data_IF_863396531544
#
_entry.id   IF_863396531544
#
_cell.length_a   1.000
_cell.length_b   1.000
_cell.length_c   1.000
_cell.angle_alpha   90.00
_cell.angle_beta   90.00
_cell.angle_gamma   90.00
#
_symmetry.space_group_name_H-M   'P 1'
#
loop_
_entity.id
_entity.type
_entity.pdbx_description
1 polymer ?
#
# COMPACT_ATOMS: atom_id res chain seq x y z
N UNK A 1 -5.77 -11.58 94.00
CA UNK A 1 -4.87 -12.65 95.29
C UNK A 1 -4.17 -13.77 93.79
N UNK A 2 -3.34 -14.27 94.10
CA UNK A 2 -2.37 -14.91 93.03
C UNK A 2 -2.84 -16.43 93.69
N UNK A 3 -3.05 -17.11 92.47
CA UNK A 3 -3.29 -18.75 92.51
C UNK A 3 -2.25 -19.33 91.33
N UNK A 4 -1.29 -19.84 92.24
CA UNK A 4 -0.18 -20.93 91.21
C UNK A 4 -1.18 -21.96 91.46
N UNK A 5 -0.38 -22.83 89.96
CA UNK A 5 -0.39 -24.24 90.11
C UNK A 5 0.61 -24.52 88.86
N UNK A 6 1.39 -25.37 89.20
CA UNK A 6 2.52 -26.05 88.31
C UNK A 6 2.69 -27.43 89.67
N UNK A 7 3.29 -28.31 89.30
CA UNK A 7 3.43 -29.15 87.87
C UNK A 7 2.95 -30.60 87.47
N UNK A 8 2.93 -31.47 86.28
CA UNK A 8 3.43 -32.41 85.89
C UNK A 8 4.15 -32.79 84.71
N UNK A 9 4.99 -33.10 84.48
CA UNK A 9 5.59 -33.75 83.04
C UNK A 9 5.36 -34.79 82.81
N UNK A 10 4.80 -35.28 81.52
CA UNK A 10 5.72 -36.73 81.05
C UNK A 10 6.12 -36.61 79.66
N UNK A 11 7.13 -36.80 79.50
CA UNK A 11 8.33 -36.76 78.26
C UNK A 11 7.99 -38.01 77.75
N UNK A 12 7.46 -38.28 76.57
CA UNK A 12 7.65 -39.04 75.54
C UNK A 12 8.24 -38.24 74.12
N UNK A 13 9.45 -39.04 74.07
CA UNK A 13 10.49 -39.15 72.84
C UNK A 13 10.70 -39.42 71.49
N UNK A 14 10.31 -38.41 71.07
CA UNK A 14 10.20 -38.48 69.69
C UNK A 14 11.57 -37.96 68.56
N UNK A 15 12.73 -38.17 68.13
CA UNK A 15 14.27 -37.67 68.27
C UNK A 15 13.14 -37.79 66.21
N UNK A 16 13.51 -36.44 65.92
CA UNK A 16 13.19 -35.87 64.71
C UNK A 16 14.50 -35.49 64.08
N UNK A 17 14.82 -36.63 63.71
CA UNK A 17 16.20 -35.93 62.59
C UNK A 17 16.22 -34.97 61.59
N UNK A 18 16.86 -33.97 61.78
CA UNK A 18 16.92 -33.08 61.00
C UNK A 18 17.87 -33.24 59.74
N UNK A 19 17.38 -34.09 58.75
CA UNK A 19 18.23 -33.87 57.33
C UNK A 19 17.90 -32.66 57.20
N UNK A 20 19.28 -31.67 57.02
CA UNK A 20 19.98 -30.35 56.94
C UNK A 20 19.59 -30.99 54.81
N UNK A 21 18.60 -30.67 54.25
CA UNK A 21 18.98 -30.48 52.67
C UNK A 21 19.46 -29.40 52.52
N UNK A 22 21.00 -29.02 52.31
CA UNK A 22 21.59 -28.53 51.84
C UNK A 22 21.26 -28.36 50.07
N UNK A 23 19.91 -27.00 50.02
CA UNK A 23 19.30 -26.87 48.76
C UNK A 23 21.11 -26.06 47.88
N UNK A 24 22.08 -26.70 47.44
CA UNK A 24 23.11 -26.51 46.30
C UNK A 24 22.05 -25.61 45.50
N UNK A 25 22.32 -24.08 45.67
CA UNK A 25 21.71 -23.18 43.78
C UNK A 25 22.77 -23.21 43.21
N UNK A 26 22.75 -23.84 42.16
CA UNK A 26 23.68 -23.69 41.46
C UNK A 26 23.31 -22.72 40.46
N UNK A 27 24.04 -21.23 40.77
CA UNK A 27 24.49 -20.60 40.65
C UNK A 27 24.73 -20.95 38.65
N UNK A 28 24.12 -21.02 37.59
CA UNK A 28 24.21 -21.22 36.77
C UNK A 28 25.09 -19.38 36.03
N UNK A 29 26.29 -19.64 35.63
CA UNK A 29 27.37 -18.73 34.78
C UNK A 29 26.53 -17.76 33.85
N UNK A 30 26.18 -16.75 34.09
CA UNK A 30 25.75 -16.24 33.02
C UNK A 30 26.17 -16.04 31.86
N UNK A 31 25.40 -15.95 30.71
CA UNK A 31 26.08 -16.09 29.05
C UNK A 31 27.15 -14.89 28.98
N UNK A 32 28.63 -15.20 28.40
CA UNK A 32 29.20 -14.19 28.42
C UNK A 32 28.70 -13.76 27.39
N UNK A 33 28.81 -11.91 27.39
CA UNK A 33 28.71 -11.14 26.17
C UNK A 33 29.34 -10.99 24.81
N UNK A 34 29.71 -11.13 23.81
CA UNK A 34 30.39 -10.98 22.64
C UNK A 34 30.63 -9.94 22.62
N UNK A 35 32.25 -10.00 22.56
CA UNK A 35 32.55 -8.19 22.06
C UNK A 35 32.18 -7.28 21.44
N UNK A 36 32.13 -6.05 21.78
CA UNK A 36 31.92 -5.00 20.95
C UNK A 36 29.93 -5.37 20.84
N UNK A 37 29.07 -6.27 22.05
CA UNK A 37 27.75 -6.22 22.53
C UNK A 37 27.24 -5.49 23.33
N UNK A 38 26.06 -5.16 23.15
CA UNK A 38 25.26 -4.67 24.71
C UNK A 38 24.15 -5.57 25.38
N UNK A 39 24.00 -5.59 26.42
CA UNK A 39 22.97 -6.80 26.78
C UNK A 39 21.47 -5.70 26.79
N UNK A 40 20.59 -6.12 26.25
CA UNK A 40 19.10 -5.75 26.09
C UNK A 40 17.99 -7.17 27.11
N UNK A 41 17.27 -6.32 27.46
CA UNK A 41 16.02 -7.35 27.96
C UNK A 41 14.79 -7.04 27.04
N UNK A 42 14.17 -7.97 26.76
CA UNK A 42 12.87 -8.03 26.24
C UNK A 42 12.04 -9.03 26.67
N UNK A 43 10.68 -8.65 26.81
CA UNK A 43 9.64 -9.16 27.24
C UNK A 43 8.83 -9.84 25.74
N UNK A 44 8.76 -11.02 26.33
CA UNK A 44 7.97 -11.67 24.70
C UNK A 44 6.61 -11.52 25.47
N UNK A 45 5.79 -10.92 24.37
CA UNK A 45 4.47 -10.58 24.29
C UNK A 45 3.94 -12.17 23.56
N UNK A 46 2.52 -11.97 23.24
CA UNK A 46 1.74 -12.64 22.80
C UNK A 46 1.88 -12.46 21.50
N UNK A 47 1.80 -13.90 20.91
CA UNK A 47 1.97 -14.15 19.69
C UNK A 47 3.44 -14.45 18.84
N UNK A 48 5.03 -13.18 19.76
CA UNK A 48 6.37 -13.67 19.53
C UNK A 48 6.37 -15.11 19.60
N UNK A 49 7.36 -15.21 18.76
CA UNK A 49 8.04 -16.52 18.25
C UNK A 49 9.83 -16.22 18.40
N UNK A 50 10.95 -17.20 18.97
CA UNK A 50 12.27 -16.65 19.09
C UNK A 50 12.57 -16.42 17.74
N UNK A 51 12.05 -16.85 16.31
CA UNK A 51 12.56 -16.27 15.31
C UNK A 51 12.12 -14.77 15.08
N UNK A 52 10.71 -14.62 15.37
CA UNK A 52 10.17 -13.09 15.16
C UNK A 52 11.34 -11.94 16.18
N UNK A 53 11.52 -12.65 17.38
CA UNK A 53 12.61 -11.45 18.56
C UNK A 53 13.72 -11.78 17.72
N UNK A 54 14.71 -13.25 17.43
CA UNK A 54 15.84 -12.66 16.55
C UNK A 54 15.98 -11.80 15.55
N UNK A 55 15.52 -12.19 14.49
CA UNK A 55 14.71 -10.72 13.74
C UNK A 55 14.72 -9.37 14.02
N UNK A 56 14.07 -9.67 14.88
CA UNK A 56 13.86 -7.99 15.26
C UNK A 56 15.25 -7.18 16.08
N UNK A 57 15.69 -7.82 16.78
CA UNK A 57 17.03 -7.70 17.07
C UNK A 57 18.59 -7.51 16.57
N UNK A 58 18.27 -8.66 14.81
CA UNK A 58 19.21 -8.85 14.14
C UNK A 58 20.35 -9.85 14.83
N UNK A 59 20.02 -11.16 15.58
CA UNK A 59 20.61 -11.75 16.30
C UNK A 59 20.19 -13.13 15.77
N UNK A 60 20.67 -14.19 16.26
CA UNK A 60 20.41 -15.56 15.62
C UNK A 60 19.58 -16.52 16.84
N UNK A 61 18.88 -17.10 16.27
CA UNK A 61 17.83 -18.35 16.73
C UNK A 61 19.15 -18.95 18.01
N UNK A 62 20.06 -19.55 17.53
CA UNK A 62 20.93 -20.27 18.06
C UNK A 62 21.71 -19.03 19.13
N UNK A 63 21.53 -17.86 18.66
CA UNK A 63 22.48 -17.01 19.56
C UNK A 63 21.22 -16.59 21.43
N UNK A 64 20.34 -16.54 20.88
CA UNK A 64 19.09 -16.56 21.83
C UNK A 64 19.08 -17.68 22.72
N UNK A 65 18.89 -18.59 22.10
CA UNK A 65 19.27 -20.08 22.67
C UNK A 65 20.51 -20.17 23.93
N UNK A 66 21.92 -19.70 23.29
CA UNK A 66 22.53 -19.51 24.04
C UNK A 66 22.67 -18.92 25.42
N UNK A 67 22.09 -17.45 24.86
CA UNK A 67 21.84 -16.41 26.09
C UNK A 67 20.89 -16.60 26.93
N UNK A 68 19.91 -17.23 26.70
CA UNK A 68 18.80 -17.93 27.43
C UNK A 68 18.28 -19.49 28.03
N UNK A 69 19.67 -20.05 28.01
CA UNK A 69 19.25 -21.57 27.78
C UNK A 69 17.80 -22.26 28.55
N UNK A 70 17.85 -21.38 29.86
CA UNK A 70 16.43 -22.12 30.35
C UNK A 70 14.80 -21.82 29.71
N UNK A 71 14.88 -20.63 29.20
CA UNK A 71 13.90 -19.82 28.27
C UNK A 71 13.52 -20.59 26.72
N UNK A 72 14.73 -20.56 26.28
CA UNK A 72 14.75 -20.24 24.60
C UNK A 72 15.09 -21.81 24.07
N UNK A 73 15.40 -22.77 24.82
CA UNK A 73 15.95 -24.19 24.38
C UNK A 73 15.19 -24.92 23.56
N UNK A 74 13.85 -24.69 23.98
CA UNK A 74 13.01 -24.97 22.86
C UNK A 74 12.11 -24.17 22.14
N UNK A 75 12.25 -23.80 20.95
CA UNK A 75 11.68 -22.70 20.28
C UNK A 75 10.65 -22.28 20.36
N UNK A 76 9.42 -23.32 20.36
CA UNK A 76 7.81 -23.37 20.40
C UNK A 76 7.62 -23.21 21.46
N UNK A 77 8.23 -23.52 23.00
CA UNK A 77 7.94 -22.97 24.40
C UNK A 77 7.94 -21.57 25.20
N UNK A 78 8.39 -20.49 24.44
CA UNK A 78 8.30 -19.29 24.93
C UNK A 78 6.86 -18.88 25.43
N UNK A 79 6.81 -18.04 26.64
CA UNK A 79 5.62 -17.26 27.17
C UNK A 79 5.64 -15.96 27.18
N UNK A 80 4.72 -15.47 26.61
CA UNK A 80 3.95 -14.06 26.64
C UNK A 80 4.21 -13.88 28.70
N UNK A 81 4.79 -12.73 28.81
CA UNK A 81 5.43 -12.10 29.80
C UNK A 81 6.74 -13.12 29.97
N UNK A 82 7.29 -13.73 29.44
CA UNK A 82 8.58 -14.14 30.20
C UNK A 82 10.09 -12.64 29.68
N UNK A 83 10.94 -12.78 29.98
CA UNK A 83 12.01 -11.88 29.34
C UNK A 83 13.15 -12.80 28.98
N UNK A 84 13.53 -12.29 28.26
CA UNK A 84 14.57 -13.09 27.11
C UNK A 84 15.64 -11.80 27.32
N UNK A 85 17.36 -12.25 27.65
CA UNK A 85 18.61 -11.87 27.09
C UNK A 85 19.05 -12.13 25.59
N UNK A 86 19.38 -10.75 25.30
CA UNK A 86 19.86 -10.45 24.07
C UNK A 86 21.08 -9.67 23.91
N UNK A 87 22.33 -9.66 22.74
CA UNK A 87 23.63 -9.14 22.71
C UNK A 87 23.43 -8.47 21.57
N UNK A 88 23.07 -7.05 21.45
CA UNK A 88 23.24 -6.33 20.41
C UNK A 88 24.55 -5.68 20.17
N UNK A 89 24.94 -5.16 18.87
CA UNK A 89 26.24 -4.97 18.72
C UNK A 89 26.17 -3.54 19.03
N UNK A 90 27.32 -2.90 19.77
CA UNK A 90 27.29 -1.50 20.77
C UNK A 90 27.34 -0.74 19.13
N UNK A 91 27.02 -0.90 17.97
CA UNK A 91 27.28 0.38 16.96
C UNK A 91 25.78 0.32 15.88
N UNK A 92 25.16 -0.96 16.66
CA UNK A 92 23.61 -1.00 16.34
C UNK A 92 22.76 0.43 17.11
N UNK A 93 22.46 0.87 16.42
CA UNK A 93 21.37 1.87 17.00
C UNK A 93 20.23 1.51 17.12
N UNK A 94 19.70 0.21 17.86
CA UNK A 94 18.67 -0.20 17.84
C UNK A 94 18.66 -0.36 19.35
N UNK A 95 18.44 0.56 20.72
CA UNK A 95 17.59 1.02 21.65
C UNK A 95 16.80 2.07 21.72
N UNK A 96 15.65 2.21 21.06
CA UNK A 96 14.62 3.00 20.58
C UNK A 96 14.70 3.50 19.07
N UNK A 97 13.98 2.98 18.48
CA UNK A 97 13.44 3.79 17.65
C UNK A 97 11.96 3.09 17.22
N UNK A 98 10.97 3.40 17.39
CA UNK A 98 9.71 2.24 17.72
C UNK A 98 8.61 3.15 16.69
N UNK A 99 9.40 4.68 16.09
CA UNK A 99 8.96 5.24 14.98
C UNK A 99 9.22 6.16 14.25
N UNK A 100 10.24 5.31 13.75
CA UNK A 100 10.74 5.86 11.93
C UNK A 100 9.60 4.89 11.24
N UNK A 101 8.76 5.45 10.39
CA UNK A 101 7.92 5.44 9.03
C UNK A 101 8.63 3.88 8.01
N UNK A 102 8.06 3.30 7.92
CA UNK A 102 8.53 2.15 6.39
C UNK A 102 7.60 2.05 5.22
N UNK A 103 7.60 2.64 4.13
CA UNK A 103 7.15 2.27 3.36
C UNK A 103 7.83 1.07 2.38
N UNK A 104 6.50 0.68 1.56
CA UNK A 104 6.49 -0.17 0.65
C UNK A 104 6.78 0.12 -0.86
N UNK A 105 8.25 -0.26 -1.44
CA UNK A 105 8.29 0.17 -2.98
C UNK A 105 8.30 -1.44 -3.55
N UNK A 106 7.96 -1.38 -4.66
CA UNK A 106 7.80 -2.04 -5.81
C UNK A 106 9.37 -2.27 -6.84
N UNK A 107 9.55 -3.17 -7.34
CA UNK A 107 10.61 -3.44 -8.32
C UNK A 107 10.18 -4.65 -9.78
N UNK A 108 10.52 -4.23 -11.14
CA UNK A 108 10.07 -4.88 -11.80
C UNK A 108 11.04 -5.52 -12.04
N UNK A 109 11.23 -7.15 -12.46
CA UNK A 109 13.02 -7.62 -12.53
C UNK A 109 13.28 -7.75 -14.10
N UNK A 110 14.51 -7.53 -14.08
CA UNK A 110 14.67 -6.85 -15.84
C UNK A 110 15.95 -8.52 -16.26
N UNK A 111 16.13 -8.64 -17.35
CA UNK A 111 16.82 -9.38 -18.07
C UNK A 111 17.90 -9.49 -17.59
N UNK A 112 18.41 -10.34 -16.95
CA UNK A 112 19.84 -10.47 -16.20
C UNK A 112 20.40 -10.02 -14.52
N UNK A 113 18.89 -9.73 -14.43
CA UNK A 113 18.91 -9.39 -12.22
C UNK A 113 18.94 -10.79 -11.98
N UNK A 114 19.90 -10.86 -11.10
CA UNK A 114 19.25 -12.19 -9.52
C UNK A 114 18.77 -11.10 -8.33
N UNK A 115 18.35 -11.87 -7.34
CA UNK A 115 17.76 -11.66 -6.49
C UNK A 115 19.13 -10.59 -5.71
N UNK A 116 20.41 -11.05 -5.04
CA UNK A 116 21.06 -10.71 -4.67
C UNK A 116 21.68 -8.86 -5.60
N UNK A 117 21.76 -9.22 -6.64
CA UNK A 117 21.67 -7.87 -7.56
C UNK A 117 20.69 -7.14 -7.37
N UNK A 118 19.54 -7.25 -7.18
CA UNK A 118 18.40 -6.15 -6.65
C UNK A 118 18.07 -5.90 -5.55
N UNK A 119 18.59 -6.51 -4.24
CA UNK A 119 18.94 -6.39 -3.05
C UNK A 119 19.71 -5.65 -2.64
N UNK A 120 21.38 -5.75 -3.57
CA UNK A 120 22.16 -4.58 -3.28
C UNK A 120 21.78 -3.62 -3.92
N UNK A 121 21.18 -3.48 -4.97
CA UNK A 121 20.54 -2.15 -5.99
C UNK A 121 20.01 -1.45 -5.07
N UNK A 122 18.51 -1.91 -4.32
CA UNK A 122 17.55 -1.39 -3.18
C UNK A 122 18.49 -1.25 -1.91
N UNK A 123 19.49 -1.72 -1.56
CA UNK A 123 20.39 -1.23 -0.52
C UNK A 123 19.70 -2.37 1.11
N UNK A 124 19.20 -3.45 0.52
CA UNK A 124 17.95 -4.33 1.59
C UNK A 124 18.64 -5.46 1.42
N UNK A 125 18.43 -6.95 2.59
CA UNK A 125 19.24 -7.66 2.53
C UNK A 125 18.52 -8.99 1.58
N UNK A 126 19.24 -9.84 0.69
CA UNK A 126 18.26 -10.77 -0.01
C UNK A 126 17.38 -11.79 0.52
N UNK A 127 17.67 -11.84 1.97
CA UNK A 127 16.72 -12.34 2.92
C UNK A 127 15.59 -12.22 2.87
N UNK A 128 15.56 -10.56 3.48
CA UNK A 128 14.30 -9.97 3.59
C UNK A 128 13.43 -9.66 2.58
N UNK A 129 14.04 -9.43 1.26
CA UNK A 129 13.98 -9.56 -0.12
C UNK A 129 12.89 -10.82 -0.34
N UNK A 130 13.82 -11.75 -0.22
CA UNK A 130 13.04 -13.36 -0.28
C UNK A 130 11.88 -13.12 0.33
N UNK A 131 12.01 -13.33 2.13
CA UNK A 131 10.82 -13.25 2.92
C UNK A 131 9.34 -12.72 2.37
N UNK A 132 10.46 -10.77 1.99
CA UNK A 132 8.35 -10.36 1.95
C UNK A 132 7.76 -11.25 0.60
N UNK A 133 8.26 -11.78 -0.28
CA UNK A 133 7.98 -11.81 -1.57
C UNK A 133 7.52 -13.49 -1.51
N UNK A 134 7.84 -14.22 -0.79
CA UNK A 134 7.59 -15.42 -0.26
C UNK A 134 8.49 -16.73 -1.15
N UNK A 135 9.54 -16.03 -1.70
CA UNK A 135 10.50 -16.66 -2.85
C UNK A 135 11.56 -17.44 -1.90
N UNK A 136 11.21 -18.79 -2.25
CA UNK A 136 11.80 -20.16 -1.82
C UNK A 136 13.24 -20.25 -2.05
N UNK A 137 13.32 -20.45 -3.36
CA UNK A 137 14.43 -20.29 -4.52
C UNK A 137 14.64 -18.95 -5.20
N UNK A 138 15.54 -18.53 -5.03
CA UNK A 138 16.30 -17.33 -5.91
C UNK A 138 16.24 -18.07 -7.51
N UNK A 139 16.46 -18.50 -7.49
CA UNK A 139 16.64 -18.88 -9.06
C UNK A 139 15.50 -19.28 -10.01
N UNK A 140 14.31 -19.22 -9.49
CA UNK A 140 12.54 -19.23 -10.03
C UNK A 140 12.65 -17.96 -10.50
N UNK A 141 13.42 -16.83 -9.94
CA UNK A 141 12.96 -15.23 -10.40
C UNK A 141 12.41 -15.34 -12.03
N UNK A 142 11.79 -14.58 -12.50
CA UNK A 142 11.75 -14.22 -14.26
C UNK A 142 11.70 -12.97 -14.35
N UNK A 143 12.54 -12.37 -15.92
CA UNK A 143 11.70 -11.32 -15.81
C UNK A 143 10.70 -10.51 -16.17
N UNK A 144 10.43 -9.18 -16.04
CA UNK A 144 8.58 -9.12 -15.82
C UNK A 144 8.22 -9.40 -14.37
N UNK A 145 8.59 -10.30 -13.52
CA UNK A 145 7.91 -10.61 -12.00
C UNK A 145 8.17 -9.41 -11.53
N UNK A 146 7.61 -9.42 -10.23
CA UNK A 146 7.87 -7.48 -9.74
C UNK A 146 7.93 -8.44 -8.00
N UNK A 147 8.92 -7.57 -7.43
CA UNK A 147 9.33 -7.53 -6.25
C UNK A 147 8.75 -6.49 -5.63
N UNK A 148 8.38 -6.81 -3.61
CA UNK A 148 7.88 -5.79 -3.09
C UNK A 148 9.24 -5.67 -1.96
N UNK A 149 9.29 -4.41 -2.05
CA UNK A 149 10.80 -4.33 -0.78
C UNK A 149 10.02 -3.42 0.07
N UNK A 150 10.71 -3.19 1.52
CA UNK A 150 10.59 -2.52 2.56
C UNK A 150 11.88 -1.46 2.58
N UNK A 151 11.32 -0.20 3.07
CA UNK A 151 12.81 0.54 3.43
C UNK A 151 12.50 1.16 4.91
N UNK A 152 12.70 1.86 5.57
CA UNK A 152 12.78 2.82 6.72
C UNK A 152 12.59 3.99 6.32
N UNK A 153 12.22 5.23 6.61
CA UNK A 153 12.25 6.47 6.61
C UNK A 153 10.72 6.82 6.03
N UNK A 154 10.95 7.98 5.39
CA UNK A 154 10.09 8.90 4.33
C UNK A 154 9.50 8.37 3.22
N UNK A 155 8.65 7.52 2.55
CA UNK A 155 8.33 7.30 1.47
C UNK A 155 9.32 8.64 0.44
N UNK A 156 10.10 8.36 -0.64
CA UNK A 156 10.06 9.25 -2.07
C UNK A 156 8.56 9.35 -2.68
N UNK A 157 8.69 10.97 -2.41
CA UNK A 157 7.06 11.51 -4.05
C UNK A 157 7.34 10.50 -4.80
N UNK A 158 5.96 10.20 -5.24
CA UNK A 158 6.11 9.27 -6.29
C UNK A 158 5.96 10.28 -7.43
N UNK A 159 6.52 9.62 -8.74
CA UNK A 159 6.54 10.68 -10.06
C UNK A 159 6.57 10.27 -11.12
N UNK A 160 5.67 10.66 -12.25
CA UNK A 160 5.76 10.18 -13.52
C UNK A 160 6.82 10.75 -14.26
N UNK A 161 7.44 10.06 -14.74
CA UNK A 161 8.35 9.65 -15.83
C UNK A 161 8.31 9.20 -17.12
N UNK A 162 8.57 10.04 -18.30
CA UNK A 162 8.34 9.93 -19.87
C UNK A 162 7.13 10.13 -20.13
N UNK A 163 6.18 9.75 -21.33
CA UNK A 163 4.87 9.67 -21.60
C UNK A 163 4.48 8.68 -21.34
N UNK A 164 2.71 8.76 -21.01
CA UNK A 164 1.90 8.19 -20.65
C UNK A 164 1.99 6.52 -21.38
N UNK A 165 1.99 7.06 -22.54
CA UNK A 165 2.55 5.55 -23.74
C UNK A 165 4.09 4.81 -23.64
N UNK A 166 4.71 5.47 -22.79
CA UNK A 166 6.26 5.29 -22.60
C UNK A 166 7.14 5.79 -21.53
N UNK A 167 6.26 5.10 -20.56
CA UNK A 167 7.08 6.01 -19.55
C UNK A 167 7.04 4.71 -18.19
N UNK A 168 7.23 5.25 -16.97
CA UNK A 168 7.22 4.51 -15.41
C UNK A 168 6.73 5.43 -14.37
N UNK A 169 5.98 5.07 -13.81
CA UNK A 169 5.79 5.61 -12.32
C UNK A 169 6.86 4.85 -11.74
N UNK A 170 7.47 6.53 -10.93
CA UNK A 170 8.81 6.29 -9.79
C UNK A 170 7.82 5.84 -8.25
N UNK A 171 8.16 5.40 -7.72
CA UNK A 171 7.98 5.23 -6.33
C UNK A 171 6.24 5.44 -6.40
N UNK A 172 5.61 4.45 -7.17
CA UNK A 172 3.96 4.77 -7.24
C UNK A 172 2.90 4.65 -6.23
N UNK A 173 2.25 5.23 -5.45
CA UNK A 173 1.52 5.11 -4.67
C UNK A 173 0.23 4.65 -5.21
N UNK A 174 -0.38 3.51 -3.57
CA UNK A 174 -1.79 2.96 -4.03
C UNK A 174 -2.85 4.19 -3.55
N UNK A 175 -3.98 4.15 -4.43
CA UNK A 175 -5.13 4.97 -4.22
C UNK A 175 -5.99 4.58 -2.71
N UNK A 176 -5.45 3.22 -2.36
CA UNK A 176 -6.37 2.82 -1.00
C UNK A 176 -8.04 3.18 -0.89
N UNK A 177 -8.56 2.83 0.21
CA UNK A 177 -9.64 2.98 0.90
C UNK A 177 -9.95 4.33 0.76
N UNK A 178 -11.45 4.42 0.15
CA UNK A 178 -12.14 6.01 0.30
C UNK A 178 -13.35 6.15 -0.36
N UNK A 179 -13.56 7.04 0.60
CA UNK A 179 -15.46 7.33 0.13
C UNK A 179 -15.75 7.62 -0.94
N UNK A 180 -17.10 7.29 -1.49
CA UNK A 180 -17.96 7.37 -3.01
C UNK A 180 -16.90 6.37 -4.16
N UNK A 181 -16.06 5.35 -3.57
CA UNK A 181 -15.44 4.66 -5.35
C UNK A 181 -15.28 3.09 -4.61
N UNK A 182 -14.98 2.42 -5.45
CA UNK A 182 -14.45 1.16 -4.93
C UNK A 182 -13.47 0.24 -6.18
N UNK A 183 -12.82 -0.30 -6.19
CA UNK A 183 -11.75 -0.56 -7.15
C UNK A 183 -12.31 -1.97 -7.62
N UNK A 184 -11.91 -1.81 -9.09
CA UNK A 184 -11.92 -3.30 -9.61
C UNK A 184 -10.86 -3.86 -9.95
N UNK A 185 -9.85 -3.62 -9.70
CA UNK A 185 -8.75 -4.33 -9.70
C UNK A 185 -7.60 -3.41 -8.94
N UNK A 186 -7.55 -3.56 -7.94
CA UNK A 186 -6.53 -2.56 -6.49
C UNK A 186 -5.15 -2.91 -6.71
N UNK A 187 -4.48 -3.85 -7.50
CA UNK A 187 -3.16 -4.41 -8.05
C UNK A 187 -2.87 -3.36 -8.89
N UNK A 188 -3.49 -2.99 -9.93
CA UNK A 188 -3.56 -1.94 -11.03
C UNK A 188 -3.91 0.09 -10.44
N UNK A 189 -4.04 0.17 -8.95
CA UNK A 189 -4.52 0.88 -8.50
C UNK A 189 -3.49 2.16 -7.96
N UNK A 190 -2.31 2.15 -9.10
CA UNK A 190 -1.51 3.18 -8.41
C UNK A 190 -1.06 4.19 -8.97
N UNK A 191 -0.63 5.40 -8.58
CA UNK A 191 -0.55 7.13 -9.24
C UNK A 191 0.34 7.89 -8.61
N UNK A 192 0.05 8.82 -9.01
CA UNK A 192 0.95 9.88 -8.22
C UNK A 192 0.13 10.68 -7.40
N UNK A 193 0.47 11.91 -6.45
CA UNK A 193 -0.28 11.58 -5.24
C UNK A 193 -1.25 12.84 -5.78
N UNK A 194 -0.78 13.69 -6.59
CA UNK A 194 -1.64 14.43 -7.55
C UNK A 194 -3.32 14.06 -7.76
N UNK A 195 -3.38 12.96 -8.64
CA UNK A 195 -3.89 12.25 -9.50
C UNK A 195 -4.57 11.42 -7.92
N UNK A 196 -4.46 10.54 -7.54
CA UNK A 196 -5.02 10.34 -6.47
C UNK A 196 -5.62 10.70 -5.42
N UNK A 197 -5.37 12.19 -5.19
CA UNK A 197 -6.06 12.97 -4.66
C UNK A 197 -6.87 13.72 -4.79
N UNK A 198 -7.47 13.91 -6.20
CA UNK A 198 -8.21 14.31 -7.24
C UNK A 198 -9.55 12.51 -7.63
N UNK A 199 -8.79 11.63 -7.84
CA UNK A 199 -10.09 11.09 -7.98
C UNK A 199 -10.70 10.43 -6.38
N UNK A 200 -10.10 10.75 -5.57
CA UNK A 200 -10.61 10.80 -3.90
C UNK A 200 -11.58 11.87 -3.19
N UNK A 201 -10.99 12.39 -3.91
CA UNK A 201 -11.85 14.17 -3.56
C UNK A 201 -13.06 14.10 -4.01
N UNK A 202 -13.19 13.67 -5.85
CA UNK A 202 -14.48 14.16 -6.73
C UNK A 202 -15.28 12.97 -6.43
N UNK A 203 -15.05 11.38 -5.58
CA UNK A 203 -15.74 10.70 -5.86
C UNK A 203 -16.60 10.81 -4.09
N UNK A 204 -15.88 11.16 -3.38
CA UNK A 204 -16.41 11.50 -1.79
C UNK A 204 -17.72 12.94 -2.25
N UNK A 205 -16.89 13.85 -3.26
CA UNK A 205 -18.05 14.71 -3.24
C UNK A 205 -19.51 14.28 -4.14
N UNK A 206 -19.43 13.43 -5.24
CA UNK A 206 -20.43 12.95 -5.86
C UNK A 206 -21.36 12.10 -4.88
N UNK A 207 -21.00 10.92 -3.58
CA UNK A 207 -21.48 10.86 -2.86
C UNK A 207 -22.14 11.47 -1.93
N UNK A 208 -21.48 12.46 -1.23
CA UNK A 208 -22.12 13.55 0.01
C UNK A 208 -22.93 14.31 -1.25
N UNK A 209 -22.72 14.60 -2.32
CA UNK A 209 -23.75 15.41 -3.11
C UNK A 209 -25.04 14.44 -3.49
N UNK A 210 -25.15 12.99 -3.40
CA UNK A 210 -26.00 12.26 -3.55
C UNK A 210 -26.33 10.78 -2.47
N UNK A 211 -26.79 11.41 -1.56
CA UNK A 211 -26.52 10.44 -0.28
C UNK A 211 -27.52 9.03 -0.50
N UNK A 212 -26.44 8.41 -0.22
CA UNK A 212 -27.05 6.84 -0.93
C UNK A 212 -26.86 6.22 -2.23
N UNK A 213 -25.97 7.22 -2.87
CA UNK A 213 -25.83 6.99 -4.00
C UNK A 213 -24.87 5.61 -4.13
N UNK A 214 -25.13 4.68 -5.48
CA UNK A 214 -24.16 3.71 -5.91
C UNK A 214 -22.18 4.36 -5.87
N UNK A 215 -21.54 3.70 -5.62
CA UNK A 215 -20.13 4.07 -5.37
C UNK A 215 -19.75 4.40 -6.70
N UNK A 216 -18.81 4.99 -7.40
CA UNK A 216 -18.26 4.86 -8.95
C UNK A 216 -17.24 3.90 -8.71
N UNK A 217 -16.68 3.16 -9.59
CA UNK A 217 -16.07 2.21 -9.85
C UNK A 217 -14.81 2.43 -10.59
N UNK A 218 -13.45 2.70 -10.08
CA UNK A 218 -12.26 3.24 -10.36
C UNK A 218 -11.34 1.75 -10.59
N UNK A 219 -11.30 2.18 -11.93
CA UNK A 219 -10.69 0.77 -13.15
C UNK A 219 -8.97 1.14 -12.64
N UNK A 220 -8.38 0.64 -14.05
CA UNK A 220 -6.88 0.59 -14.17
C UNK A 220 -6.32 2.12 -13.75
N UNK A 221 -5.45 2.31 -12.77
CA UNK A 221 -4.10 3.45 -12.80
C UNK A 221 -3.07 3.28 -13.38
N UNK A 222 -2.16 2.43 -13.08
CA UNK A 222 -1.30 1.94 -13.42
C UNK A 222 -0.70 0.60 -12.60
N UNK A 223 0.53 -0.16 -13.47
CA UNK A 223 1.17 -1.13 -12.22
C UNK A 223 1.94 -0.38 -10.96
N UNK A 224 1.88 -0.78 -10.32
CA UNK A 224 3.28 -0.22 -9.25
C UNK A 224 4.61 0.93 -9.58
N UNK A 225 4.85 0.50 -10.21
CA UNK A 225 6.61 0.85 -11.25
C UNK A 225 5.81 1.01 -12.89
N UNK A 226 4.35 1.35 -12.79
CA UNK A 226 3.89 1.59 -14.16
C UNK A 226 4.59 0.40 -15.40
N UNK A 227 5.31 1.33 -16.42
CA UNK A 227 5.45 0.31 -17.86
C UNK A 227 4.63 -0.01 -18.25
N UNK A 228 5.04 -0.47 -19.60
CA UNK A 228 4.40 -1.37 -20.52
C UNK A 228 2.82 -2.23 -19.58
N UNK A 229 1.72 -2.03 -19.99
CA UNK A 229 0.54 -2.31 -19.11
C UNK A 229 -0.98 -3.23 -20.15
N UNK A 230 -0.49 -4.22 -21.21
CA UNK A 230 -1.54 -5.01 -21.75
C UNK A 230 -2.76 -5.26 -21.24
N UNK A 231 -3.89 -4.64 -21.56
CA UNK A 231 -4.09 -4.97 -22.62
C UNK A 231 -3.96 -2.96 -23.28
N UNK A 232 -4.00 -2.27 -22.36
CA UNK A 232 -3.70 -0.72 -22.26
C UNK A 232 -2.63 -0.28 -23.61
N UNK A 233 -2.84 0.93 -23.91
CA UNK A 233 -1.72 1.45 -24.83
C UNK A 233 -0.99 2.37 -23.77
N UNK A 234 -1.85 2.80 -22.99
CA UNK A 234 -1.39 4.12 -21.49
C UNK A 234 -1.21 3.62 -20.56
N UNK A 235 -1.55 4.26 -19.21
CA UNK A 235 -1.46 3.65 -18.01
C UNK A 235 0.18 3.28 -17.61
N UNK A 236 1.09 3.97 -18.18
CA UNK A 236 2.33 3.46 -17.79
C UNK A 236 2.93 4.83 -16.73
N UNK A 237 2.32 5.68 -16.79
CA UNK A 237 3.33 6.67 -15.78
C UNK A 237 2.46 7.15 -14.47
N UNK A 238 0.93 6.48 -14.63
CA UNK A 238 0.67 6.83 -13.24
C UNK A 238 -0.07 7.99 -12.94
N UNK A 239 -0.38 8.40 -14.41
CA UNK A 239 -1.69 10.30 -15.10
C UNK A 239 -2.96 9.62 -15.57
N UNK A 240 -2.79 8.25 -15.90
CA UNK A 240 -4.40 7.67 -16.42
C UNK A 240 -5.23 7.37 -15.54
N UNK A 241 -6.31 7.06 -15.37
CA UNK A 241 -7.41 6.63 -14.70
C UNK A 241 -8.62 6.28 -15.81
N UNK A 242 -9.09 4.67 -15.61
CA UNK A 242 -10.41 4.62 -15.87
C UNK A 242 -11.27 4.80 -15.18
N UNK A 243 -12.57 5.08 -15.37
CA UNK A 243 -13.40 5.71 -13.97
C UNK A 243 -14.73 5.06 -15.01
N UNK A 244 -15.37 4.10 -13.86
CA UNK A 244 -17.03 3.32 -14.03
C UNK A 244 -17.81 4.40 -14.52
N UNK A 245 -18.44 4.64 -15.33
CA UNK A 245 -20.42 5.44 -15.26
C UNK A 245 -21.11 5.12 -14.30
N UNK A 246 -21.31 5.91 -13.57
CA UNK A 246 -22.57 5.97 -12.74
C UNK A 246 -23.48 5.19 -13.45
N UNK A 247 -24.81 4.19 -13.20
CA UNK A 247 -25.84 4.02 -13.63
C UNK A 247 -26.78 4.19 -13.10
N UNK A 248 -28.08 4.86 -14.59
CA UNK A 248 -29.10 5.06 -14.34
C UNK A 248 -29.82 4.45 -13.31
N UNK A 249 -31.01 4.39 -12.54
CA UNK A 249 -31.36 4.26 -11.16
C UNK A 249 -31.01 3.59 -10.01
N UNK A 250 -29.23 4.35 -9.76
CA UNK A 250 -29.10 4.03 -8.82
C UNK A 250 -28.00 2.57 -8.49
N UNK A 251 -27.97 1.70 -9.84
CA UNK A 251 -27.34 0.62 -9.38
C UNK A 251 -25.29 0.91 -9.81
N UNK A 252 -25.48 0.07 -9.04
CA UNK A 252 -23.87 -0.89 -8.88
C UNK A 252 -23.40 -1.12 -9.82
N UNK A 253 -22.48 -0.38 -10.30
CA UNK A 253 -21.75 -0.63 -11.50
C UNK A 253 -20.17 -1.84 -10.81
N UNK A 254 -20.52 -2.91 -11.06
CA UNK A 254 -19.47 -4.08 -10.44
C UNK A 254 -18.26 -4.30 -11.14
N UNK A 255 -18.67 -4.09 -12.42
CA UNK A 255 -17.05 -4.71 -13.51
C UNK A 255 -16.78 -3.82 -14.16
N UNK A 256 -17.58 -2.91 -14.72
CA UNK A 256 -17.73 -1.65 -16.36
C UNK A 256 -17.89 -2.66 -17.44
N UNK A 257 -18.72 -3.18 -16.99
CA UNK A 257 -19.52 -3.97 -18.21
C UNK A 257 -20.01 -3.05 -19.61
N UNK A 258 -20.20 -3.42 -20.63
CA UNK A 258 -20.65 -2.39 -21.88
C UNK A 258 -22.06 -1.95 -21.72
N UNK A 259 -22.07 -0.67 -22.09
CA UNK A 259 -23.30 0.76 -21.74
C UNK A 259 -23.83 1.38 -22.77
N UNK A 260 -24.99 1.53 -22.97
CA UNK A 260 -25.61 2.49 -23.94
C UNK A 260 -25.97 3.71 -23.40
N UNK A 261 -26.53 4.63 -24.01
CA UNK A 261 -27.02 5.94 -23.17
C UNK A 261 -27.60 5.70 -22.35
N UNK A 262 -28.81 4.99 -22.25
CA UNK A 262 -30.02 4.73 -21.25
C UNK A 262 -29.70 4.37 -20.05
N UNK A 263 -28.19 3.62 -20.18
CA UNK A 263 -28.09 2.93 -18.79
C UNK A 263 -27.04 4.14 -17.90
N UNK A 264 -26.91 4.61 -18.47
CA UNK A 264 -25.99 5.59 -17.85
C UNK A 264 -26.77 7.01 -16.92
N UNK A 265 -26.10 7.50 -15.90
CA UNK A 265 -26.41 8.35 -15.22
C UNK A 265 -25.99 9.40 -15.94
N UNK A 266 -26.64 10.44 -16.38
CA UNK A 266 -25.74 11.72 -17.40
C UNK A 266 -25.40 13.03 -15.91
N UNK A 267 -26.17 12.92 -15.35
CA UNK A 267 -26.11 13.70 -13.82
C UNK A 267 -24.72 13.56 -13.34
N UNK A 268 -24.87 12.33 -12.55
CA UNK A 268 -23.86 11.85 -11.91
C UNK A 268 -22.56 11.50 -12.76
N UNK A 269 -22.66 10.84 -13.54
CA UNK A 269 -21.11 11.14 -14.47
C UNK A 269 -20.72 11.95 -14.86
N UNK A 270 -21.47 12.71 -15.30
CA UNK A 270 -20.66 14.30 -15.45
C UNK A 270 -20.45 14.65 -13.96
N UNK A 271 -21.06 14.86 -13.57
CA UNK A 271 -20.58 15.44 -11.51
C UNK A 271 -19.35 15.04 -11.50
N UNK A 272 -18.76 13.88 -11.70
CA UNK A 272 -17.69 12.98 -11.51
C UNK A 272 -16.55 13.92 -12.53
N UNK A 273 -17.01 13.41 -14.03
CA UNK A 273 -16.13 14.33 -14.98
C UNK A 273 -15.46 15.82 -14.88
N UNK A 274 -16.79 16.61 -14.57
CA UNK A 274 -16.37 18.09 -14.47
C UNK A 274 -15.52 18.31 -13.00
N UNK A 275 -15.69 17.47 -12.14
CA UNK A 275 -14.79 17.74 -10.74
C UNK A 275 -13.65 17.17 -10.84
N UNK A 276 -12.95 16.59 -12.14
CA UNK A 276 -11.79 16.05 -12.44
C UNK A 276 -11.08 17.31 -13.53
N UNK A 277 -12.17 17.50 -14.43
CA UNK A 277 -11.65 18.54 -15.18
C UNK A 277 -11.37 20.05 -14.51
N UNK A 278 -12.06 20.58 -13.46
CA UNK A 278 -12.18 21.54 -12.83
C UNK A 278 -10.96 22.06 -11.81
N UNK A 279 -10.69 20.34 -11.16
CA UNK A 279 -9.82 20.28 -9.91
C UNK A 279 -8.28 20.41 -10.30
N UNK A 280 -8.36 19.93 -11.86
CA UNK A 280 -7.31 19.62 -12.12
C UNK A 280 -6.74 19.68 -13.46
N UNK A 281 -5.51 19.69 -14.17
CA UNK A 281 -5.28 20.04 -15.63
C UNK A 281 -5.29 18.75 -16.19
N UNK A 282 -6.69 18.27 -16.97
CA UNK A 282 -6.94 17.32 -17.67
C UNK A 282 -6.68 17.38 -18.79
N UNK A 283 -5.98 16.45 -19.49
CA UNK A 283 -5.50 16.62 -20.77
C UNK A 283 -6.19 16.44 -22.22
N UNK A 284 -6.77 15.01 -21.71
CA UNK A 284 -7.24 14.26 -22.27
C UNK A 284 -8.74 13.34 -21.66
N UNK A 285 -9.69 13.03 -22.16
CA UNK A 285 -10.65 12.40 -21.68
C UNK A 285 -11.11 11.24 -22.91
N UNK A 286 -10.93 10.11 -22.96
CA UNK A 286 -11.63 9.09 -23.78
C UNK A 286 -13.19 8.91 -23.63
N UNK A 287 -13.99 8.84 -24.26
CA UNK A 287 -15.31 8.34 -24.03
C UNK A 287 -16.18 7.37 -25.34
N UNK A 288 -17.09 6.83 -25.48
CA UNK A 288 -18.24 6.35 -26.37
C UNK A 288 -18.85 7.71 -27.03
N UNK A 289 -18.77 7.59 -28.04
CA UNK A 289 -19.64 8.34 -28.97
C UNK A 289 -20.72 8.37 -28.68
N UNK A 290 -21.74 7.64 -28.22
CA UNK A 290 -23.43 7.52 -28.07
C UNK A 290 -23.30 8.02 -26.60
N UNK A 291 -22.70 7.83 -25.66
CA UNK A 291 -22.68 8.55 -24.69
C UNK A 291 -22.36 9.86 -24.65
N UNK A 292 -21.08 10.15 -25.40
CA UNK A 292 -20.79 11.85 -25.63
C UNK A 292 -21.90 12.61 -25.99
N UNK A 293 -22.61 12.24 -27.19
CA UNK A 293 -24.00 12.69 -27.86
C UNK A 293 -24.77 12.69 -26.71
N UNK A 294 -25.28 12.04 -25.85
CA UNK A 294 -26.31 12.01 -24.87
C UNK A 294 -25.98 12.78 -23.46
N UNK A 295 -24.40 12.77 -22.67
CA UNK A 295 -24.48 13.77 -22.21
C UNK A 295 -24.41 15.21 -22.63
N UNK A 296 -23.36 15.45 -23.80
CA UNK A 296 -23.96 16.74 -24.10
C UNK A 296 -25.56 17.28 -24.22
N UNK A 297 -26.07 16.39 -24.82
CA UNK A 297 -27.59 17.15 -24.83
C UNK A 297 -28.37 17.25 -23.53
N UNK A 298 -27.99 15.93 -22.46
CA UNK A 298 -28.85 16.19 -21.04
C UNK A 298 -28.24 17.73 -20.84
N UNK A 299 -26.90 17.90 -20.88
CA UNK A 299 -26.39 19.19 -20.21
C UNK A 299 -26.64 20.69 -20.98
N UNK A 300 -27.09 20.64 -22.32
CA UNK A 300 -27.47 21.40 -22.89
C UNK A 300 -29.52 21.53 -22.64
N UNK A 301 -29.74 20.61 -22.44
CA UNK A 301 -31.30 20.63 -21.90
C UNK A 301 -31.25 21.05 -20.56
N UNK A 302 -30.34 21.02 -19.39
CA UNK A 302 -30.51 21.12 -17.90
C UNK A 302 -29.84 22.63 -17.80
N UNK A 303 -29.45 23.26 -19.00
CA UNK A 303 -28.79 24.63 -19.24
C UNK A 303 -27.30 24.82 -17.73
N UNK A 304 -26.54 23.62 -18.25
CA UNK A 304 -25.61 23.22 -17.17
C UNK A 304 -24.40 23.88 -17.75
N UNK A 305 -24.52 24.15 -18.77
CA UNK A 305 -23.50 24.40 -19.96
C UNK A 305 -24.11 25.19 -21.13
N UNK A 306 -22.61 26.55 -21.82
CA UNK A 306 -22.97 26.92 -23.05
C UNK A 306 -23.04 25.84 -24.08
N UNK A 307 -23.61 26.20 -25.54
CA UNK A 307 -23.00 25.81 -26.96
C UNK A 307 -21.87 25.93 -26.72
N UNK A 308 -20.76 26.70 -26.73
CA UNK A 308 -19.49 27.60 -26.64
C UNK A 308 -18.81 26.44 -26.09
N UNK A 309 -19.02 26.23 -24.69
CA UNK A 309 -18.59 25.32 -24.11
C UNK A 309 -18.13 24.24 -24.16
N UNK A 310 -19.41 23.58 -25.00
CA UNK A 310 -19.49 21.90 -25.14
C UNK A 310 -19.00 21.61 -26.57
N UNK A 311 -19.01 23.04 -27.45
CA UNK A 311 -18.10 22.73 -28.59
C UNK A 311 -16.56 22.57 -28.24
N UNK A 312 -16.33 23.03 -27.41
CA UNK A 312 -14.47 23.08 -26.97
C UNK A 312 -14.86 21.40 -26.38
N UNK A 313 -15.72 21.15 -25.44
CA UNK A 313 -15.43 20.03 -24.43
C UNK A 313 -15.61 18.33 -25.19
N UNK A 314 -16.23 18.81 -26.28
CA UNK A 314 -17.06 17.37 -27.04
C UNK A 314 -16.73 17.09 -28.51
N UNK A 315 -15.65 16.33 -29.00
CA UNK A 315 -15.34 15.99 -30.40
C UNK A 315 -16.86 15.92 -31.00
N UNK A 316 -17.57 15.44 -31.21
CA UNK A 316 -18.60 14.90 -32.15
C UNK A 316 -19.21 16.38 -32.46
N UNK A 317 -19.47 17.72 -32.41
CA UNK A 317 -19.92 19.18 -32.47
C UNK A 317 -18.41 20.20 -32.77
N UNK A 318 -17.85 19.54 -32.30
CA UNK A 318 -16.29 20.37 -32.37
C UNK A 318 -16.01 20.84 -33.66
N UNK A 319 -15.72 22.36 -34.28
CA UNK A 319 -15.51 23.16 -35.26
C UNK A 319 -13.29 22.40 -36.03
N UNK A 320 -13.45 22.32 -34.23
CA UNK A 320 -11.63 21.82 -34.28
C UNK A 320 -11.45 20.49 -33.21
N UNK A 321 -12.21 19.83 -33.51
CA UNK A 321 -12.20 18.02 -33.15
C UNK A 321 -10.91 17.71 -32.50
N UNK A 322 -10.31 17.75 -33.23
CA UNK A 322 -8.38 17.33 -32.56
C UNK A 322 -8.08 18.44 -31.41
N UNK A 323 -8.89 19.26 -30.90
CA UNK A 323 -8.67 20.17 -30.31
C UNK A 323 -9.49 19.72 -29.11
N UNK A 324 -10.59 18.99 -29.19
CA UNK A 324 -11.79 18.52 -28.18
C UNK A 324 -10.64 17.48 -27.38
N UNK A 325 -11.30 17.84 -25.69
CA UNK A 325 -11.13 17.35 -24.42
C UNK A 325 -11.37 16.55 -24.91
N UNK A 326 -12.53 15.59 -24.67
CA UNK A 326 -13.55 14.77 -24.81
C UNK A 326 -13.25 14.10 -26.21
N UNK A 327 -12.85 13.16 -26.19
CA UNK A 327 -12.46 12.41 -27.69
C UNK A 327 -13.54 11.07 -27.80
N UNK A 328 -13.51 10.56 -29.03
CA UNK A 328 -14.01 9.05 -29.14
C UNK A 328 -12.93 8.43 -29.47
N UNK A 329 -12.91 7.13 -28.32
CA UNK A 329 -12.26 6.00 -28.77
C UNK A 329 -13.35 4.52 -28.48
N UNK A 330 -13.39 3.65 -29.26
CA UNK A 330 -14.04 2.56 -29.57
C UNK A 330 -13.70 1.78 -27.78
N UNK A 331 -14.69 1.35 -27.47
CA UNK A 331 -14.54 0.34 -26.56
C UNK A 331 -14.62 1.13 -25.23
N UNK A 332 -14.99 2.23 -25.31
CA UNK A 332 -14.78 3.37 -23.95
C UNK A 332 -16.74 3.25 -23.66
N UNK A 333 -17.30 2.59 -23.84
CA UNK A 333 -18.95 2.58 -23.64
C UNK A 333 -18.63 1.48 -22.43
N UNK A 334 -17.54 1.37 -21.95
CA UNK A 334 -17.97 0.51 -20.62
C UNK A 334 -17.41 1.02 -19.09
N UNK A 335 -16.16 2.68 -19.74
CA UNK A 335 -15.86 3.21 -18.84
C UNK A 335 -15.19 4.79 -19.37
N UNK A 336 -15.31 5.95 -18.48
CA UNK A 336 -14.35 7.03 -18.92
C UNK A 336 -12.57 6.61 -18.77
N UNK A 337 -12.40 6.79 -19.42
CA UNK A 337 -10.55 7.34 -19.63
C UNK A 337 -10.55 8.47 -19.17
N UNK A 338 -9.72 8.82 -18.31
CA UNK A 338 -9.31 10.45 -17.75
C UNK A 338 -7.73 10.44 -18.04
N UNK A 339 -6.75 11.34 -18.01
CA UNK A 339 -5.72 11.43 -18.85
C UNK A 339 -5.27 13.10 -17.59
N UNK A 340 -4.51 12.86 -16.52
CA UNK A 340 -3.74 14.16 -16.05
C UNK A 340 -2.80 14.74 -16.66
N UNK A 341 -2.58 16.04 -17.11
CA UNK A 341 -1.36 16.51 -16.67
C UNK A 341 0.29 16.07 -16.41
N UNK A 342 1.04 16.24 -16.41
CA UNK A 342 2.44 16.44 -16.35
C UNK A 342 1.98 17.23 -14.44
N UNK A 343 2.66 16.86 -13.58
CA UNK A 343 3.30 17.76 -12.76
C UNK A 343 4.15 18.71 -13.25
N UNK A 344 4.45 19.67 -12.41
CA UNK A 344 5.20 20.43 -12.65
C UNK A 344 6.63 20.26 -11.79
N UNK A 345 6.21 19.79 -11.00
CA UNK A 345 7.84 18.65 -10.11
C UNK A 345 8.61 17.50 -10.64
N UNK A 346 7.30 16.78 -11.55
CA UNK A 346 8.24 15.49 -12.13
C UNK A 346 9.05 15.80 -13.85
N UNK A 347 10.12 16.45 -13.50
CA UNK A 347 11.30 17.07 -14.49
C UNK A 347 11.70 15.95 -15.83
N UNK A 348 10.96 14.59 -15.36
CA UNK A 348 10.90 13.45 -17.08
C UNK A 348 10.28 13.39 -17.04
N UNK A 349 8.77 13.86 -16.97
CA UNK A 349 7.36 14.01 -17.20
C UNK A 349 7.21 14.50 -19.03
N UNK A 350 6.28 14.11 -19.56
CA UNK A 350 6.68 14.60 -21.20
C UNK A 350 4.75 14.27 -21.42
N UNK A 351 4.04 15.00 -22.39
CA UNK A 351 2.90 14.79 -22.30
C UNK A 351 2.95 14.48 -24.23
N UNK A 352 2.07 13.85 -24.37
CA UNK A 352 2.19 13.17 -25.86
C UNK A 352 1.91 14.26 -26.76
N UNK A 353 2.12 14.41 -27.47
CA UNK A 353 2.19 15.24 -28.94
C UNK A 353 0.69 16.06 -29.16
N UNK A 354 -0.24 15.41 -28.46
CA UNK A 354 -1.76 15.49 -28.88
C UNK A 354 -1.89 15.96 -27.37
N UNK A 355 -1.75 16.24 -26.67
CA UNK A 355 -2.69 16.27 -25.19
C UNK A 355 -2.08 18.17 -24.92
N UNK A 356 -3.28 18.48 -24.45
CA UNK A 356 -3.61 19.53 -24.38
C UNK A 356 -4.00 20.01 -23.00
N UNK A 357 -3.32 21.29 -22.41
CA UNK A 357 -3.88 21.58 -20.52
C UNK A 357 -5.60 22.30 -21.57
N UNK A 358 -6.39 22.03 -20.64
CA UNK A 358 -8.00 22.30 -21.39
C UNK A 358 -8.07 23.36 -19.94
N UNK A 359 -8.46 24.48 -20.96
CA UNK A 359 -8.98 25.71 -19.94
C UNK A 359 -10.44 25.63 -19.68
N UNK A 360 -10.73 25.70 -18.78
CA UNK A 360 -12.45 25.19 -18.50
C UNK A 360 -13.57 26.42 -18.73
#
# INVERSE_FOLDING_TARGET
>A
MIATFKPRVLLTTATLSVALIVCAVVQAKAPTAPPGTTAVQVTIRSGDSLMRIANRYGVTIKDLQKWNPKKASKPDRIRAGDSLTLFVAQDSEMGMAKDTPSWVGFYDIKAGDSLSVVATRLGISMDDLMRWNGIRDAAKIRAGDQLQYRKPGERPLAQSDGTPTNGKLLYGEHIGEGAGYRLRFPKNAFGIPRVLRVLRTCASEVERANPGTAQVLIGDISRPTGGKFPPHQSHQTGRDADVGYYMAGNVQNKTMYRVGPSHVDMGKSWAILKCFIERDSVVRVYMDRAIQRSMRRHLLRKGLASEELMSRLFEEKSSKPAEALIRHAPHHDTHIHVRFACDPGDASCREEKRDKIFEF
#
